data_IF_192190858297
#
_entry.id   IF_192190858297
#
_cell.length_a   1.000
_cell.length_b   1.000
_cell.length_c   1.000
_cell.angle_alpha   90.00
_cell.angle_beta   90.00
_cell.angle_gamma   90.00
#
_symmetry.space_group_name_H-M   'P 1'
#
loop_
_entity.id
_entity.type
_entity.pdbx_description
1 polymer ?
#
# COMPACT_ATOMS: atom_id res chain seq x y z
N UNK A 1 -20.89 -77.20 -50.57
CA UNK A 1 -20.66 -75.81 -50.97
C UNK A 1 -21.85 -74.87 -50.08
N UNK A 2 -20.28 -74.31 -49.40
CA UNK A 2 -21.03 -73.38 -48.33
C UNK A 2 -20.05 -71.91 -48.47
N UNK A 3 -20.85 -70.84 -48.76
CA UNK A 3 -20.70 -69.64 -49.39
C UNK A 3 -20.69 -68.93 -47.67
N UNK A 4 -19.65 -68.35 -47.71
CA UNK A 4 -18.82 -67.81 -46.45
C UNK A 4 -19.12 -66.23 -46.91
N UNK A 5 -20.39 -65.76 -46.16
CA UNK A 5 -20.27 -64.11 -45.91
C UNK A 5 -19.44 -63.25 -45.54
N UNK A 6 -18.56 -62.45 -46.13
CA UNK A 6 -17.80 -61.58 -45.45
C UNK A 6 -18.36 -60.77 -44.41
N UNK A 7 -17.98 -60.70 -43.17
CA UNK A 7 -18.75 -59.15 -42.06
C UNK A 7 -17.98 -58.54 -42.07
N UNK A 8 -18.45 -57.21 -42.41
CA UNK A 8 -18.39 -55.44 -42.25
C UNK A 8 -18.22 -55.45 -41.42
N UNK A 9 -17.24 -54.94 -40.42
CA UNK A 9 -16.85 -54.10 -38.94
C UNK A 9 -17.58 -52.48 -39.09
N UNK A 10 -18.12 -52.13 -38.84
CA UNK A 10 -17.97 -50.46 -39.30
C UNK A 10 -17.47 -49.88 -37.97
N UNK A 11 -15.81 -49.01 -38.58
CA UNK A 11 -15.05 -48.79 -38.15
C UNK A 11 -15.49 -47.16 -37.66
N UNK A 12 -16.11 -47.41 -36.27
CA UNK A 12 -16.44 -46.06 -35.53
C UNK A 12 -15.57 -44.89 -35.18
N UNK A 13 -15.23 -43.88 -36.51
CA UNK A 13 -14.34 -43.01 -35.91
C UNK A 13 -14.82 -42.25 -34.63
N UNK A 14 -14.21 -41.99 -33.78
CA UNK A 14 -14.23 -41.37 -32.53
C UNK A 14 -13.88 -39.96 -32.88
N UNK A 15 -14.25 -39.01 -33.87
CA UNK A 15 -13.37 -37.39 -33.52
C UNK A 15 -13.42 -36.96 -32.07
N UNK A 16 -12.73 -37.24 -31.58
CA UNK A 16 -12.68 -36.23 -30.48
C UNK A 16 -12.36 -34.76 -30.80
N UNK A 17 -13.60 -34.07 -30.08
CA UNK A 17 -13.28 -32.56 -30.01
C UNK A 17 -11.98 -32.23 -28.94
N UNK A 18 -10.90 -32.10 -29.29
CA UNK A 18 -9.65 -31.11 -28.28
C UNK A 18 -10.31 -30.24 -28.13
N UNK A 19 -10.94 -29.88 -26.57
CA UNK A 19 -11.41 -29.14 -26.55
C UNK A 19 -10.05 -28.07 -25.53
N UNK A 20 -9.54 -26.81 -25.96
CA UNK A 20 -8.91 -26.26 -26.17
C UNK A 20 -8.87 -25.05 -24.54
N UNK A 21 -8.64 -25.69 -23.39
CA UNK A 21 -9.01 -25.37 -22.10
C UNK A 21 -8.12 -23.77 -22.31
N UNK A 22 -8.76 -22.74 -22.49
CA UNK A 22 -7.81 -21.42 -22.79
C UNK A 22 -7.43 -21.21 -21.01
N UNK A 23 -6.27 -20.84 -21.18
CA UNK A 23 -5.59 -20.72 -19.82
C UNK A 23 -6.28 -19.70 -19.56
N UNK A 24 -6.49 -19.52 -17.92
CA UNK A 24 -7.55 -19.03 -17.08
C UNK A 24 -6.21 -17.62 -16.94
N UNK A 25 -6.40 -16.44 -17.62
CA UNK A 25 -5.39 -15.17 -17.52
C UNK A 25 -5.44 -14.85 -16.07
N UNK A 26 -4.34 -15.43 -15.32
CA UNK A 26 -4.33 -14.81 -13.83
C UNK A 26 -3.90 -13.44 -13.77
N UNK A 27 -5.09 -13.30 -13.16
CA UNK A 27 -5.20 -11.64 -13.13
C UNK A 27 -4.32 -11.31 -12.17
N UNK A 28 -3.86 -10.12 -12.85
CA UNK A 28 -2.42 -9.52 -12.43
C UNK A 28 -3.04 -8.55 -11.03
N UNK A 29 -2.08 -9.14 -9.94
CA UNK A 29 -2.57 -7.54 -9.15
C UNK A 29 -1.98 -6.26 -9.29
N UNK A 30 -3.17 -5.29 -9.02
CA UNK A 30 -3.09 -3.98 -9.81
C UNK A 30 -2.68 -3.35 -7.74
N UNK A 31 -0.89 -2.31 -8.56
CA UNK A 31 -0.66 -1.80 -6.89
C UNK A 31 -1.90 -1.04 -6.52
N UNK A 32 -1.52 -0.92 -5.25
CA UNK A 32 -2.85 0.36 -4.97
C UNK A 32 -2.29 1.56 -5.01
N UNK A 33 -2.96 2.45 -5.33
CA UNK A 33 -2.70 4.03 -5.42
C UNK A 33 -2.06 4.95 -4.53
N UNK A 34 -0.68 4.52 -3.91
CA UNK A 34 -0.25 5.82 -2.71
C UNK A 34 -0.70 7.09 -2.90
N UNK A 35 -0.53 7.88 -4.43
CA UNK A 35 -0.89 9.41 -4.25
C UNK A 35 0.58 10.01 -3.50
N UNK A 36 0.02 10.97 -2.89
CA UNK A 36 0.60 11.73 -1.97
C UNK A 36 1.51 10.97 -0.58
N UNK A 37 0.87 10.00 -0.26
CA UNK A 37 1.49 8.96 0.79
C UNK A 37 3.03 8.41 -0.29
N UNK A 38 2.92 8.35 -0.85
CA UNK A 38 4.47 7.95 -2.19
C UNK A 38 5.22 8.62 -1.25
N UNK A 39 5.46 10.28 -0.93
CA UNK A 39 6.35 10.67 -0.53
C UNK A 39 7.09 10.65 0.38
N UNK A 40 6.19 9.75 1.48
CA UNK A 40 7.16 9.73 2.78
C UNK A 40 7.22 8.38 3.19
N UNK A 41 7.90 8.07 3.82
CA UNK A 41 8.99 7.04 3.97
C UNK A 41 8.29 6.24 5.37
N UNK A 42 7.67 7.39 5.91
CA UNK A 42 6.91 7.05 7.42
C UNK A 42 5.97 7.43 7.95
N UNK A 43 5.13 7.30 7.98
CA UNK A 43 3.89 7.83 8.09
C UNK A 43 2.44 7.15 9.29
N UNK A 44 2.48 8.57 10.25
CA UNK A 44 1.62 7.82 11.70
C UNK A 44 0.90 9.09 11.69
N UNK A 45 -0.34 8.04 12.28
CA UNK A 45 -1.76 8.76 13.10
C UNK A 45 -1.89 9.26 14.01
N UNK A 46 -1.29 8.89 15.23
CA UNK A 46 -1.23 8.89 16.73
C UNK A 46 -0.27 10.06 17.02
N UNK A 47 1.30 9.25 17.34
CA UNK A 47 1.89 9.23 17.95
C UNK A 47 3.61 9.01 16.65
N UNK A 48 4.43 9.45 16.98
CA UNK A 48 5.89 8.55 16.76
C UNK A 48 7.09 8.84 17.75
N UNK A 49 7.08 7.43 18.10
CA UNK A 49 7.79 7.19 19.34
C UNK A 49 9.72 6.36 18.87
N UNK A 50 10.37 7.64 19.08
CA UNK A 50 11.73 6.44 18.86
C UNK A 50 12.38 6.34 19.98
N UNK A 51 13.61 5.20 20.07
CA UNK A 51 14.24 5.02 21.22
C UNK A 51 15.65 4.66 20.79
N UNK A 52 16.82 5.43 20.70
CA UNK A 52 18.49 5.11 20.20
C UNK A 52 18.32 5.69 18.51
N UNK A 53 19.36 5.54 18.33
CA UNK A 53 19.99 6.23 16.92
C UNK A 53 18.72 5.93 15.59
N UNK A 54 17.59 5.62 15.23
CA UNK A 54 16.76 5.26 14.13
C UNK A 54 17.12 6.46 12.95
N UNK A 55 16.98 5.77 11.92
CA UNK A 55 17.05 6.37 10.52
C UNK A 55 16.02 6.66 9.89
N UNK A 56 15.74 7.65 9.34
CA UNK A 56 14.29 7.41 8.50
C UNK A 56 14.84 8.14 7.11
N UNK A 57 14.69 7.59 6.06
CA UNK A 57 15.40 8.10 5.29
C UNK A 57 14.34 8.68 4.36
N UNK A 58 14.07 10.05 3.79
CA UNK A 58 13.00 10.56 3.05
C UNK A 58 12.38 10.97 4.49
N UNK A 59 10.76 11.66 3.90
CA UNK A 59 9.95 12.34 4.97
C UNK A 59 8.93 11.69 6.03
N UNK A 60 9.10 11.98 6.72
CA UNK A 60 8.33 11.76 8.34
C UNK A 60 6.80 12.52 7.90
N UNK A 61 5.70 11.70 8.11
CA UNK A 61 4.26 12.33 8.22
C UNK A 61 3.80 12.01 9.29
N UNK A 62 2.91 12.85 10.23
CA UNK A 62 2.15 12.51 11.07
C UNK A 62 0.82 13.51 11.23
N UNK A 63 -0.12 12.74 11.15
CA UNK A 63 -1.58 13.46 11.36
C UNK A 63 -2.74 12.61 11.62
N UNK A 64 -3.65 12.86 12.44
CA UNK A 64 -4.16 13.98 13.30
C UNK A 64 -2.86 14.32 14.19
N UNK A 65 -2.39 13.27 14.58
CA UNK A 65 -1.47 13.24 16.04
C UNK A 65 -0.05 14.93 15.92
N UNK A 66 0.01 15.14 16.71
CA UNK A 66 1.41 16.04 16.98
C UNK A 66 2.65 15.69 17.47
N UNK A 67 2.44 14.23 18.09
CA UNK A 67 4.05 14.19 19.04
C UNK A 67 4.77 13.20 18.30
N UNK A 68 6.03 13.88 17.90
CA UNK A 68 7.27 12.65 17.72
C UNK A 68 8.16 13.42 18.39
N UNK A 69 8.70 12.36 18.96
CA UNK A 69 9.33 12.44 20.08
C UNK A 69 10.78 11.43 19.94
N UNK A 70 11.79 11.70 20.63
CA UNK A 70 13.14 11.02 20.31
C UNK A 70 13.60 10.93 19.25
N UNK A 71 13.60 12.01 18.64
CA UNK A 71 14.13 12.98 17.18
C UNK A 71 14.73 14.37 17.61
N UNK A 72 16.48 14.35 18.28
CA UNK A 72 17.41 13.45 18.55
C UNK A 72 17.22 11.88 19.60
N UNK A 73 17.84 10.84 19.82
CA UNK A 73 18.87 10.55 18.70
C UNK A 73 18.61 10.06 17.70
N UNK A 74 17.83 9.94 17.09
CA UNK A 74 17.00 9.49 15.81
C UNK A 74 17.02 10.53 15.09
N UNK A 75 17.41 10.05 13.52
CA UNK A 75 17.15 11.09 12.32
C UNK A 75 16.52 11.11 11.13
N UNK A 76 15.59 12.30 10.67
CA UNK A 76 14.67 11.91 9.60
C UNK A 76 15.75 12.73 8.52
N UNK A 77 16.05 12.46 7.75
CA UNK A 77 16.46 13.01 6.40
C UNK A 77 16.11 13.56 5.27
N UNK A 78 14.80 13.82 5.31
CA UNK A 78 14.10 15.07 4.51
C UNK A 78 12.91 15.69 5.70
N UNK A 79 11.79 16.10 5.12
CA UNK A 79 10.95 16.86 5.77
C UNK A 79 10.19 16.24 6.84
N UNK A 80 9.57 16.82 7.81
CA UNK A 80 9.24 16.44 8.53
C UNK A 80 7.82 17.36 8.38
N UNK A 81 6.47 16.30 8.54
CA UNK A 81 5.20 17.31 8.19
C UNK A 81 4.37 16.72 9.52
N UNK A 82 3.84 17.61 10.48
CA UNK A 82 3.28 17.20 11.76
C UNK A 82 1.95 17.90 11.48
N UNK A 83 0.58 17.32 11.63
CA UNK A 83 -0.68 18.41 11.90
C UNK A 83 -0.86 19.11 10.31
N UNK A 84 -0.33 19.04 9.20
CA UNK A 84 -0.49 20.34 8.33
C UNK A 84 -1.10 19.98 7.21
N UNK A 85 -1.36 20.09 6.23
CA UNK A 85 -2.13 19.81 4.77
C UNK A 85 -1.49 18.87 3.91
N UNK A 86 -0.32 19.11 4.24
CA UNK A 86 0.99 17.79 3.39
C UNK A 86 0.58 16.98 3.92
N UNK A 87 0.67 16.32 5.20
CA UNK A 87 0.63 15.24 6.23
C UNK A 87 -1.05 14.15 6.10
N UNK A 88 -1.59 15.71 5.92
CA UNK A 88 -3.14 15.20 6.38
C UNK A 88 -3.54 15.08 4.56
N UNK A 89 -3.14 14.99 3.39
CA UNK A 89 -3.22 15.03 2.46
C UNK A 89 -2.73 13.30 1.87
N UNK A 90 -1.70 13.04 2.90
CA UNK A 90 -0.63 12.14 2.55
C UNK A 90 -1.73 11.12 3.48
N UNK A 91 -2.48 11.56 4.20
CA UNK A 91 -3.46 10.18 5.47
C UNK A 91 -4.34 10.27 4.67
N UNK A 92 -5.03 10.80 3.75
CA UNK A 92 -6.15 10.76 2.92
C UNK A 92 -5.79 9.55 1.89
N UNK A 93 -4.33 9.84 1.43
CA UNK A 93 -4.49 9.17 0.01
C UNK A 93 -3.58 7.63 0.60
N UNK A 94 -3.50 7.40 1.57
CA UNK A 94 -3.04 6.48 2.78
C UNK A 94 -4.11 5.57 2.69
N UNK A 95 -5.06 6.08 2.93
CA UNK A 95 -6.63 5.40 3.82
C UNK A 95 -7.22 5.19 2.13
N UNK A 96 -7.48 5.76 0.85
CA UNK A 96 -7.41 5.11 -0.38
C UNK A 96 -6.47 3.44 -0.74
N UNK A 97 -5.41 4.08 -0.77
CA UNK A 97 -4.25 2.48 -0.80
C UNK A 97 -4.61 1.52 -0.02
N UNK A 98 -5.13 1.66 1.09
CA UNK A 98 -4.91 0.67 2.16
C UNK A 98 -6.47 -0.17 2.03
N UNK A 99 -7.57 0.96 1.24
CA UNK A 99 -8.68 -0.17 1.02
C UNK A 99 -8.75 -0.68 -0.55
N UNK A 100 -7.67 0.04 -1.15
CA UNK A 100 -7.51 -0.70 -2.78
C UNK A 100 -6.87 -1.97 -2.64
N UNK A 101 -5.68 -1.92 -2.03
CA UNK A 101 -5.12 -3.16 -1.14
C UNK A 101 -5.77 -4.38 -0.49
N UNK A 102 -7.29 -3.88 0.30
CA UNK A 102 -8.13 -4.74 1.20
C UNK A 102 -9.10 -5.40 0.14
N UNK A 103 -9.07 -4.58 -0.88
CA UNK A 103 -10.67 -5.22 -2.20
C UNK A 103 -9.86 -5.19 -3.44
N UNK A 104 -8.24 -5.93 -3.15
CA UNK A 104 -8.31 -6.44 -4.38
C UNK A 104 -8.39 -7.82 -4.60
N UNK A 105 -8.64 -8.23 -5.40
CA UNK A 105 -8.91 -9.82 -5.68
C UNK A 105 -7.78 -11.06 -5.08
N UNK A 106 -8.78 -11.57 -4.61
CA UNK A 106 -7.70 -13.07 -3.72
C UNK A 106 -7.31 -14.16 -4.77
N UNK A 107 -6.09 -14.28 -4.45
CA UNK A 107 -5.38 -15.67 -5.57
C UNK A 107 -5.60 -16.52 -4.93
N UNK A 108 -4.92 -16.98 -3.22
CA UNK A 108 -4.55 -17.51 -2.50
C UNK A 108 -4.78 -17.40 -1.21
N UNK A 109 -5.53 -18.19 -0.20
CA UNK A 109 -5.50 -18.10 0.95
C UNK A 109 -4.67 -18.72 1.98
N UNK A 110 -4.15 -17.87 2.46
CA UNK A 110 -2.88 -18.44 3.84
C UNK A 110 -3.32 -18.41 5.14
N UNK A 111 -4.66 -18.09 5.41
CA UNK A 111 -4.85 -18.60 6.16
C UNK A 111 -4.39 -19.51 7.61
N UNK A 112 -4.02 -19.08 8.57
CA UNK A 112 -3.46 -20.04 9.36
C UNK A 112 -2.09 -20.51 9.10
N UNK A 113 -1.64 -20.04 7.93
CA UNK A 113 0.20 -20.68 7.14
C UNK A 113 1.05 -19.76 7.49
N UNK A 114 2.78 -19.99 7.99
CA UNK A 114 3.67 -19.23 8.47
C UNK A 114 3.95 -18.97 7.03
N UNK A 115 4.67 -17.46 7.02
CA UNK A 115 5.01 -17.21 5.91
C UNK A 115 6.66 -17.59 5.27
N UNK A 116 6.98 -17.89 6.68
CA UNK A 116 8.48 -18.12 6.60
C UNK A 116 8.59 -19.51 5.78
N UNK A 117 9.77 -19.80 4.89
CA UNK A 117 10.22 -21.09 3.97
C UNK A 117 9.21 -20.50 2.85
N UNK A 118 8.25 -19.90 2.74
CA UNK A 118 7.80 -19.78 1.52
C UNK A 118 8.23 -18.68 0.09
N UNK A 119 8.03 -19.54 -0.81
CA UNK A 119 8.65 -18.91 -2.05
C UNK A 119 7.21 -18.66 -2.81
N UNK A 120 6.84 -17.28 -2.96
CA UNK A 120 5.68 -16.34 -3.76
C UNK A 120 6.01 -16.09 -5.01
N UNK A 121 4.63 -15.67 -5.73
CA UNK A 121 5.07 -15.27 -7.36
C UNK A 121 3.77 -14.49 -7.04
N UNK A 122 3.89 -13.42 -7.98
CA UNK A 122 2.94 -11.92 -7.87
C UNK A 122 2.26 -12.60 -7.73
N UNK A 123 1.07 -11.86 -6.83
CA UNK A 123 -0.16 -12.30 -6.28
C UNK A 123 -1.12 -11.47 -4.93
N UNK A 124 -2.39 -11.47 -4.65
CA UNK A 124 -2.78 -11.11 -3.46
C UNK A 124 -2.93 -12.69 -2.81
N UNK A 125 -2.49 -12.23 -1.46
CA UNK A 125 -2.67 -13.62 -0.52
C UNK A 125 -3.25 -13.10 1.07
N UNK A 126 -3.58 -13.76 0.76
CA UNK A 126 -5.13 -13.53 2.29
C UNK A 126 -4.65 -14.25 3.78
N UNK A 127 -4.90 -13.56 4.48
CA UNK A 127 -5.08 -13.77 5.89
C UNK A 127 -6.20 -13.46 6.63
N UNK A 128 -7.45 -15.06 6.93
CA UNK A 128 -8.72 -14.11 7.96
C UNK A 128 -8.07 -13.72 9.05
N UNK A 129 -7.47 -14.25 9.33
CA UNK A 129 -6.80 -13.36 11.10
C UNK A 129 -5.36 -13.05 10.37
N UNK A 130 -4.29 -13.18 12.13
CA UNK A 130 -3.14 -13.27 12.16
C UNK A 130 -2.23 -13.70 10.99
N UNK A 131 -1.20 -13.07 10.58
CA UNK A 131 0.03 -13.73 9.70
C UNK A 131 1.72 -13.24 10.77
N UNK A 132 1.76 -14.79 10.80
CA UNK A 132 3.41 -14.88 11.01
C UNK A 132 4.66 -15.07 9.81
N UNK A 133 5.58 -14.23 10.20
CA UNK A 133 6.71 -14.58 9.47
C UNK A 133 7.88 -15.01 10.31
N UNK A 134 8.03 -16.33 9.75
CA UNK A 134 9.13 -17.02 11.06
C UNK A 134 10.34 -17.33 9.83
N UNK A 135 11.69 -17.01 9.73
CA UNK A 135 12.85 -16.94 8.63
C UNK A 135 12.60 -16.28 7.71
N UNK A 136 12.88 -16.60 6.32
CA UNK A 136 12.83 -16.05 5.16
C UNK A 136 11.69 -16.31 5.01
N UNK A 137 11.10 -15.54 3.96
CA UNK A 137 9.49 -15.18 3.11
C UNK A 137 10.71 -14.45 1.48
N UNK A 138 10.58 -15.76 0.71
CA UNK A 138 11.23 -15.08 -0.51
C UNK A 138 10.44 -14.78 -2.01
N UNK A 139 10.13 -13.71 -1.92
CA UNK A 139 9.14 -12.88 -3.73
C UNK A 139 9.87 -13.22 -4.45
N UNK A 140 9.47 -14.01 -5.71
CA UNK A 140 10.36 -14.29 -6.73
C UNK A 140 9.46 -13.74 -8.01
N UNK A 141 9.82 -12.72 -8.91
CA UNK A 141 9.39 -12.75 -10.33
C UNK A 141 8.98 -11.29 -10.29
N UNK A 142 8.70 -10.83 -11.34
CA UNK A 142 8.79 -9.09 -11.54
C UNK A 142 7.05 -9.00 -11.33
N UNK A 143 6.38 -7.97 -10.50
CA UNK A 143 5.09 -7.85 -10.19
C UNK A 143 4.64 -7.64 -9.00
N UNK A 144 2.97 -7.95 -8.94
CA UNK A 144 2.63 -7.26 -7.52
C UNK A 144 2.08 -7.97 -6.69
N UNK A 145 2.48 -8.03 -5.32
CA UNK A 145 2.49 -8.64 -4.09
C UNK A 145 2.00 -7.81 -3.66
N UNK A 146 0.42 -8.53 -2.82
CA UNK A 146 -0.37 -7.92 -1.97
C UNK A 146 -0.81 -8.56 -0.67
N UNK A 147 -0.14 -8.90 0.42
CA UNK A 147 -0.68 -9.37 1.59
C UNK A 147 -1.59 -8.84 2.49
N UNK A 148 -3.29 -9.50 2.70
CA UNK A 148 -4.67 -8.94 2.70
C UNK A 148 -4.19 -9.71 4.56
N UNK A 149 -4.36 -8.88 5.69
CA UNK A 149 -4.40 -9.62 6.99
C UNK A 149 -5.28 -9.41 7.47
N UNK A 150 -6.25 -9.93 7.78
CA UNK A 150 -7.64 -9.23 8.67
C UNK A 150 -7.37 -9.01 10.09
N UNK A 151 -5.99 -9.30 11.02
CA UNK A 151 -6.27 -8.89 12.14
C UNK A 151 -3.73 -8.69 12.31
N UNK A 152 -3.25 -8.74 12.89
CA UNK A 152 -1.75 -8.52 13.01
C UNK A 152 -0.73 -9.05 12.56
N UNK A 153 0.08 -8.64 11.58
CA UNK A 153 1.25 -8.94 11.45
C UNK A 153 2.53 -9.11 12.65
N UNK A 154 2.93 -10.16 12.96
CA UNK A 154 3.95 -10.35 13.41
C UNK A 154 5.69 -10.88 12.74
N UNK A 155 6.32 -10.70 12.82
CA UNK A 155 8.18 -11.28 12.42
C UNK A 155 8.61 -11.51 13.80
N UNK A 156 8.69 -12.69 13.37
CA UNK A 156 10.13 -13.01 14.35
C UNK A 156 11.02 -12.61 14.44
N UNK A 157 12.02 -12.32 15.41
CA UNK A 157 13.44 -12.12 15.26
C UNK A 157 14.37 -12.79 14.11
N UNK A 158 15.07 -12.29 13.26
CA UNK A 158 15.94 -11.70 11.85
C UNK A 158 14.74 -12.62 11.13
N UNK A 159 13.76 -12.32 10.95
CA UNK A 159 12.68 -12.40 9.89
C UNK A 159 13.22 -11.84 8.89
N UNK A 160 13.19 -12.31 7.68
CA UNK A 160 13.85 -11.81 5.89
C UNK A 160 12.82 -11.83 5.22
N UNK A 161 12.14 -10.44 4.72
CA UNK A 161 11.87 -10.33 3.17
C UNK A 161 12.74 -10.22 2.03
N UNK A 162 12.73 -11.32 1.12
CA UNK A 162 14.03 -11.76 0.12
C UNK A 162 13.08 -11.18 -1.12
N UNK A 163 13.67 -10.31 -2.03
CA UNK A 163 12.81 -10.09 -3.29
C UNK A 163 14.20 -11.06 -4.68
N UNK A 164 13.08 -11.77 -5.04
CA UNK A 164 14.53 -12.30 -6.55
C UNK A 164 13.94 -12.61 -7.66
N UNK A 165 14.30 -12.60 -8.79
CA UNK A 165 13.83 -12.88 -10.28
C UNK A 165 13.17 -11.52 -10.52
N UNK A 166 13.38 -10.59 -10.51
CA UNK A 166 12.84 -9.32 -10.99
C UNK A 166 11.57 -8.49 -9.74
N UNK A 167 11.52 -9.27 -8.90
CA UNK A 167 10.76 -8.64 -8.02
C UNK A 167 11.19 -7.93 -7.29
N UNK A 168 10.53 -6.31 -6.86
CA UNK A 168 10.56 -5.22 -6.64
C UNK A 168 10.20 -4.77 -5.35
N UNK A 169 10.53 -4.50 -4.56
CA UNK A 169 9.86 -4.14 -2.99
C UNK A 169 8.84 -2.91 -3.06
N UNK A 170 9.07 -2.16 -4.53
CA UNK A 170 8.45 -1.48 -5.15
C UNK A 170 6.44 -2.01 -5.38
N UNK A 171 6.54 -2.88 -5.69
CA UNK A 171 5.49 -3.72 -6.05
C UNK A 171 4.72 -4.77 -4.80
N UNK A 172 5.40 -4.83 -3.67
CA UNK A 172 5.05 -5.20 -2.27
C UNK A 172 4.40 -4.67 -1.77
N UNK A 173 3.20 -4.78 -1.18
CA UNK A 173 2.37 -3.87 -0.50
C UNK A 173 1.80 -5.06 1.01
N UNK A 174 1.49 -4.71 1.92
CA UNK A 174 1.19 -5.20 3.48
C UNK A 174 0.15 -4.34 3.93
N UNK A 175 -1.40 -5.15 3.70
CA UNK A 175 -2.32 -4.59 4.22
C UNK A 175 -2.65 -4.94 5.71
N UNK A 176 -2.57 -4.61 6.74
CA UNK A 176 -3.06 -5.12 7.48
C UNK A 176 -3.77 -4.69 9.04
N UNK A 177 -4.75 -5.35 8.95
CA UNK A 177 -6.55 -4.95 9.39
C UNK A 177 -5.77 -4.69 11.29
N UNK A 178 -4.97 -4.88 11.91
CA UNK A 178 -4.71 -4.01 12.97
C UNK A 178 -3.31 -3.80 13.19
N UNK A 179 -2.74 -4.10 14.15
CA UNK A 179 -1.20 -3.45 14.24
C UNK A 179 -0.22 -4.52 13.57
N UNK A 180 1.33 -4.29 13.10
CA UNK A 180 2.16 -4.92 13.20
C UNK A 180 3.35 -4.76 13.68
N UNK A 181 3.63 -5.71 14.07
CA UNK A 181 5.48 -5.97 14.92
C UNK A 181 6.45 -6.31 14.12
N UNK A 182 6.95 -5.83 14.27
CA UNK A 182 8.34 -6.12 13.11
C UNK A 182 9.89 -6.70 14.10
N UNK A 183 9.80 -7.83 14.57
CA UNK A 183 10.87 -8.72 15.84
C UNK A 183 12.24 -7.83 15.37
N UNK A 184 13.05 -8.15 16.25
CA UNK A 184 14.51 -7.93 16.66
C UNK A 184 15.23 -7.75 15.02
N UNK A 185 15.72 -7.59 14.66
CA UNK A 185 16.62 -7.51 13.40
C UNK A 185 16.06 -7.98 12.39
N UNK A 186 14.96 -7.72 12.47
CA UNK A 186 13.94 -8.09 11.47
C UNK A 186 15.07 -7.36 9.71
N UNK A 187 14.80 -7.92 8.78
CA UNK A 187 15.11 -7.32 6.92
C UNK A 187 14.09 -7.41 6.66
N UNK A 188 12.65 -6.38 6.43
CA UNK A 188 12.06 -6.35 5.51
C UNK A 188 11.93 -5.48 4.28
N UNK A 189 10.75 -5.94 3.36
CA UNK A 189 10.82 -4.96 2.38
C UNK A 189 9.18 -4.99 1.90
N UNK A 190 9.05 -3.87 1.34
CA UNK A 190 7.59 -3.35 0.82
C UNK A 190 6.72 -2.23 1.69
N UNK A 191 6.06 -1.42 1.28
CA UNK A 191 5.36 -0.49 1.94
C UNK A 191 4.38 -1.46 2.58
N UNK A 192 4.02 -1.35 4.02
CA UNK A 192 3.36 -1.79 5.32
C UNK A 192 2.47 -1.02 5.98
N UNK A 193 1.25 -1.25 5.54
CA UNK A 193 0.37 -0.08 5.42
C UNK A 193 -0.68 -0.95 6.72
N UNK A 194 -0.65 -0.26 8.31
CA UNK A 194 -1.13 -0.65 8.97
C UNK A 194 -2.62 -0.19 9.64
N UNK A 195 -3.83 -0.54 9.50
CA UNK A 195 -4.78 -0.19 10.18
C UNK A 195 -4.38 0.58 11.36
N UNK A 196 -4.05 -0.04 12.52
CA UNK A 196 -3.16 0.90 14.17
C UNK A 196 -2.15 1.10 14.27
N UNK A 197 -1.06 0.56 14.16
CA UNK A 197 -0.12 0.90 14.81
C UNK A 197 1.30 -0.17 14.43
N UNK A 198 2.11 0.54 14.42
CA UNK A 198 3.56 -0.21 14.32
C UNK A 198 4.49 -0.01 14.32
N UNK A 199 5.09 -1.28 14.91
CA UNK A 199 6.24 -1.43 16.06
C UNK A 199 7.27 -2.26 15.65
N UNK A 200 8.49 -0.92 15.16
CA UNK A 200 9.73 -1.83 15.30
C UNK A 200 10.24 -2.01 16.37
N UNK A 201 10.91 -3.20 16.24
CA UNK A 201 11.45 -3.67 17.97
C UNK A 201 13.42 -3.21 17.36
N UNK A 202 13.98 -3.41 18.23
CA UNK A 202 15.48 -3.01 17.86
C UNK A 202 15.98 -3.87 17.34
N UNK A 203 16.49 -2.84 16.09
CA UNK A 203 17.55 -3.06 15.14
C UNK A 203 16.45 -4.05 13.60
N UNK A 204 15.51 -4.16 13.99
CA UNK A 204 14.31 -4.12 12.62
C UNK A 204 14.46 -3.18 11.85
N UNK A 205 14.63 -3.26 10.60
CA UNK A 205 14.59 -2.57 9.34
C UNK A 205 14.07 -2.74 8.10
N UNK A 206 13.31 -1.74 7.87
CA UNK A 206 12.85 -1.78 6.27
C UNK A 206 13.76 -1.25 4.89
N UNK A 207 14.30 -2.34 4.77
CA UNK A 207 15.44 -2.16 4.19
C UNK A 207 15.29 -1.86 2.74
N UNK A 208 13.74 -1.66 2.20
CA UNK A 208 13.12 -1.29 1.25
C UNK A 208 12.15 -0.62 1.25
N UNK A 209 11.59 0.33 1.88
CA UNK A 209 9.57 0.28 1.50
C UNK A 209 9.44 1.51 2.61
N UNK A 210 8.34 0.83 3.45
CA UNK A 210 7.55 2.24 3.70
C UNK A 210 6.80 1.86 5.37
N UNK A 211 7.14 2.35 6.10
CA UNK A 211 5.99 2.31 7.20
C UNK A 211 4.91 3.30 7.24
N UNK A 212 3.60 2.66 7.09
CA UNK A 212 2.26 3.55 7.09
C UNK A 212 1.28 3.25 8.35
N UNK A 213 1.29 3.90 9.58
CA UNK A 213 0.09 3.57 10.26
C UNK A 213 -0.17 4.44 10.29
N UNK A 214 -2.39 3.98 10.06
CA UNK A 214 -3.42 4.97 9.64
C UNK A 214 -3.97 5.48 10.70
N UNK A 215 -3.92 4.65 12.07
CA UNK A 215 -4.90 5.66 13.17
C UNK A 215 -3.96 6.02 14.50
N UNK A 216 -2.89 5.07 14.30
CA UNK A 216 -1.92 4.24 15.36
C UNK A 216 -0.64 5.27 15.45
N UNK A 217 0.00 4.40 15.95
CA UNK A 217 1.53 5.17 16.44
C UNK A 217 2.78 4.57 15.80
N UNK A 218 3.85 4.76 15.79
CA UNK A 218 4.73 4.42 14.63
C UNK A 218 5.98 4.33 15.84
N UNK A 219 6.46 3.41 16.54
CA UNK A 219 7.06 3.06 17.57
C UNK A 219 8.36 2.39 16.95
N UNK A 220 9.57 2.92 17.15
CA UNK A 220 11.04 2.92 16.76
C UNK A 220 11.89 2.83 17.87
N UNK A 221 12.85 1.43 17.57
CA UNK A 221 14.45 1.47 18.38
C UNK A 221 15.09 0.83 17.97
N UNK A 222 16.33 1.91 17.69
CA UNK A 222 17.25 2.10 16.71
C UNK A 222 16.97 0.97 15.31
N UNK A 223 16.64 1.89 14.26
CA UNK A 223 15.72 1.22 13.00
C UNK A 223 15.89 1.83 12.17
N UNK A 224 16.42 1.32 10.66
CA UNK A 224 16.56 1.89 9.46
C UNK A 224 15.27 1.56 8.68
N UNK A 225 14.49 2.72 8.27
CA UNK A 225 13.45 3.23 7.29
C UNK A 225 14.00 3.56 5.39
N UNK A 226 13.94 2.74 4.71
CA UNK A 226 14.71 3.38 3.39
C UNK A 226 13.84 2.99 2.49
N UNK A 227 13.84 3.88 1.82
CA UNK A 227 11.87 4.59 0.70
C UNK A 227 13.00 3.17 -0.33
N UNK A 228 12.10 2.52 -1.41
CA UNK A 228 12.22 2.17 -2.57
C UNK A 228 13.06 3.17 -3.63
N UNK A 229 14.21 2.80 -4.12
CA UNK A 229 14.96 3.57 -5.18
C UNK A 229 14.77 2.93 -6.14
N UNK A 230 14.82 3.91 -7.75
CA UNK A 230 15.01 3.70 -8.59
C UNK A 230 13.38 3.95 -9.45
N UNK A 231 13.42 3.49 -10.63
CA UNK A 231 11.81 3.32 -11.17
C UNK A 231 11.55 2.07 -10.54
N UNK A 232 9.68 2.06 -10.56
CA UNK A 232 9.58 0.86 -10.22
C UNK A 232 9.12 0.21 -11.40
N UNK A 233 9.52 -0.72 -11.81
CA UNK A 233 8.87 -1.37 -13.59
C UNK A 233 8.42 -2.71 -13.64
N UNK A 234 7.10 -2.88 -12.79
CA UNK A 234 6.23 -3.87 -12.58
C UNK A 234 5.89 -4.40 -13.94
N UNK A 235 5.97 -5.40 -13.99
CA UNK A 235 5.34 -6.18 -15.29
C UNK A 235 4.00 -5.91 -15.83
N UNK A 236 3.70 -6.08 -16.75
CA UNK A 236 2.37 -5.78 -17.23
C UNK A 236 1.42 -6.38 -16.87
N UNK A 237 0.45 -6.59 -15.52
CA UNK A 237 -0.49 -7.19 -15.45
C UNK A 237 -1.52 -5.82 -15.66
N UNK A 238 -2.05 -5.76 -16.80
CA UNK A 238 -2.76 -4.49 -17.22
C UNK A 238 -3.67 -3.69 -16.50
N UNK A 239 -2.62 -2.19 -16.06
CA UNK A 239 -3.72 -1.20 -15.25
C UNK A 239 -2.85 0.04 -15.41
N UNK A 240 -3.53 1.15 -16.03
CA UNK A 240 -3.26 2.12 -15.95
C UNK A 240 -1.43 2.80 -15.19
N UNK A 241 -0.70 3.45 -15.57
CA UNK A 241 0.46 3.87 -14.65
C UNK A 241 0.78 4.95 -15.16
N UNK A 242 -0.26 6.13 -14.49
CA UNK A 242 0.14 7.55 -14.53
C UNK A 242 1.34 8.15 -14.24
N UNK A 243 2.25 7.80 -15.47
CA UNK A 243 4.20 7.86 -14.85
C UNK A 243 4.18 9.53 -15.77
N UNK A 244 4.04 10.49 -14.99
CA UNK A 244 4.64 11.95 -15.54
C UNK A 244 6.15 11.58 -16.06
N UNK A 245 6.07 11.41 -17.21
CA UNK A 245 7.34 11.51 -18.27
C UNK A 245 7.58 13.23 -18.07
N UNK A 246 8.71 13.45 -17.19
CA UNK A 246 9.89 14.37 -17.06
C UNK A 246 10.58 14.37 -18.32
N UNK A 247 10.41 14.56 -19.17
CA UNK A 247 11.34 14.88 -20.26
C UNK A 247 12.60 15.64 -20.15
N UNK A 248 13.73 14.95 -20.28
CA UNK A 248 15.04 15.56 -20.77
C UNK A 248 14.82 16.19 -22.19
N UNK A 249 14.24 17.49 -22.27
CA UNK A 249 14.82 18.07 -23.66
C UNK A 249 16.52 18.25 -24.36
N UNK A 250 17.22 17.32 -25.27
CA UNK A 250 17.64 17.60 -25.89
C UNK A 250 17.97 18.78 -26.92
N UNK A 251 18.74 19.37 -27.36
CA UNK A 251 18.88 20.96 -27.61
C UNK A 251 18.67 20.78 -29.37
N UNK A 252 17.83 21.41 -29.50
CA UNK A 252 16.82 22.04 -30.88
C UNK A 252 17.17 23.49 -31.04
N UNK A 253 18.02 23.98 -32.49
CA UNK A 253 17.89 24.18 -33.14
C UNK A 253 16.96 26.17 -33.19
N UNK A 254 17.45 26.86 -32.87
CA UNK A 254 17.01 28.62 -32.91
C UNK A 254 16.38 28.98 -34.09
N UNK A 255 15.04 29.09 -33.97
CA UNK A 255 14.29 29.61 -34.93
C UNK A 255 13.47 31.02 -34.40
N UNK A 256 14.09 32.38 -35.34
CA UNK A 256 13.80 33.19 -34.92
C UNK A 256 11.64 33.44 -35.90
N UNK A 257 11.15 34.26 -34.61
CA UNK A 257 9.71 34.23 -34.85
C UNK A 257 9.08 35.69 -34.09
N UNK A 258 8.33 36.24 -35.34
CA UNK A 258 8.01 37.52 -34.93
C UNK A 258 6.60 37.67 -33.99
N UNK A 259 6.25 39.06 -33.32
CA UNK A 259 5.78 39.31 -32.40
C UNK A 259 4.03 38.85 -32.28
N UNK A 260 3.84 38.18 -31.03
CA UNK A 260 2.07 37.66 -31.03
C UNK A 260 1.75 39.01 -30.47
N UNK A 261 0.53 39.73 -31.19
CA UNK A 261 -0.50 40.08 -30.96
C UNK A 261 -1.35 39.97 -29.89
N UNK A 262 -1.10 41.14 -28.35
CA UNK A 262 -2.35 41.08 -27.57
C UNK A 262 -3.74 41.33 -27.68
N UNK A 263 -4.40 40.60 -27.35
CA UNK A 263 -5.79 40.79 -27.10
C UNK A 263 -5.94 42.11 -26.30
N UNK A 264 -6.78 42.73 -26.85
CA UNK A 264 -7.42 44.35 -26.02
C UNK A 264 -8.72 43.81 -24.91
N UNK A 265 -8.39 44.93 -24.22
CA UNK A 265 -9.53 45.09 -22.98
C UNK A 265 -10.64 45.58 -23.94
N UNK A 266 -12.06 44.89 -23.09
CA UNK A 266 -13.02 45.54 -23.78
C UNK A 266 -13.73 45.64 -22.74
N UNK A 267 -14.55 46.78 -22.06
CA UNK A 267 -15.50 47.03 -20.88
C UNK A 267 -16.87 46.77 -20.85
N UNK A 268 -17.23 46.99 -19.58
CA UNK A 268 -18.54 47.11 -19.37
C UNK A 268 -20.28 46.03 -19.88
N UNK A 269 -20.66 45.51 -18.50
CA UNK A 269 -21.89 45.11 -18.49
C UNK A 269 -22.40 44.34 -17.49
N UNK A 270 -23.40 44.79 -16.84
CA UNK A 270 -24.06 44.68 -15.60
C UNK A 270 -24.69 43.62 -14.99
N UNK A 271 -24.89 43.43 -13.82
CA UNK A 271 -25.29 42.64 -12.66
C UNK A 271 -26.12 42.00 -12.90
N UNK A 272 -26.16 41.18 -12.27
CA UNK A 272 -27.51 40.06 -11.28
C UNK A 272 -26.90 39.96 -10.19
N UNK A 273 -27.66 39.96 -9.07
CA UNK A 273 -27.59 39.64 -8.03
C UNK A 273 -28.48 38.47 -7.50
N UNK A 274 -27.96 37.55 -7.12
CA UNK A 274 -28.59 36.22 -6.87
C UNK A 274 -28.54 36.18 -5.13
N UNK A 275 -29.82 36.26 -4.36
CA UNK A 275 -29.80 36.57 -2.60
C UNK A 275 -29.48 34.94 -1.98
N UNK A 276 -28.42 34.63 -1.15
CA UNK A 276 -28.24 33.99 -0.32
C UNK A 276 -29.44 33.71 0.70
N UNK A 277 -29.86 32.32 0.66
CA UNK A 277 -31.01 32.06 1.17
C UNK A 277 -29.95 31.51 2.42
N UNK A 278 -30.28 32.07 3.77
CA UNK A 278 -29.74 31.38 5.11
C UNK A 278 -31.10 30.53 5.37
N UNK A 279 -30.53 29.03 5.68
CA UNK A 279 -31.31 28.49 6.03
C UNK A 279 -30.94 27.89 7.92
N UNK A 280 -31.18 28.76 8.52
CA UNK A 280 -30.98 28.70 10.12
C UNK A 280 -32.02 27.15 10.63
N UNK A 281 -31.25 25.97 10.98
CA UNK A 281 -32.38 24.98 11.72
C UNK A 281 -31.70 24.70 13.24
N UNK A 282 -32.47 25.16 14.05
CA UNK A 282 -32.11 25.08 15.37
C UNK A 282 -31.72 23.83 15.81
N UNK A 283 -31.17 24.47 17.07
CA UNK A 283 -30.34 23.39 18.18
C UNK A 283 -31.41 22.25 18.52
N UNK A 284 -31.46 21.17 19.20
CA UNK A 284 -31.85 20.27 19.95
C UNK A 284 -30.71 19.69 21.19
N UNK A 285 -30.62 20.20 21.91
CA UNK A 285 -29.73 20.00 23.27
C UNK A 285 -30.18 18.32 23.65
N UNK A 286 -29.70 17.57 23.88
CA UNK A 286 -29.96 16.62 24.97
C UNK A 286 -28.86 16.35 25.65
N UNK A 287 -29.24 16.20 27.07
CA UNK A 287 -28.63 16.27 28.52
C UNK A 287 -28.68 14.23 28.30
N UNK A 288 -27.81 13.85 28.64
CA UNK A 288 -27.92 12.63 29.48
C UNK A 288 -27.42 12.73 30.48
N UNK A 289 -28.10 12.25 31.67
CA UNK A 289 -28.15 12.32 32.93
C UNK A 289 -26.99 10.88 33.35
N UNK A 290 -25.50 11.68 34.22
CA UNK A 290 -24.82 10.65 34.68
C UNK A 290 -26.03 9.92 35.27
N UNK A 291 -25.37 8.43 35.80
CA UNK A 291 -25.93 7.87 37.17
C UNK A 291 -24.95 7.40 37.52
N UNK A 292 -24.04 7.22 38.74
CA UNK A 292 -22.91 7.12 39.04
C UNK A 292 -24.02 5.54 40.44
N UNK A 293 -23.16 4.56 39.84
CA UNK A 293 -23.46 3.54 40.85
C UNK A 293 -22.37 2.87 41.56
N UNK A 294 -21.89 3.27 42.97
CA UNK A 294 -21.58 3.12 43.83
C UNK A 294 -21.79 1.51 44.18
N UNK A 295 -20.56 0.14 44.39
CA UNK A 295 -21.27 -1.19 44.44
C UNK A 295 -20.16 -1.00 45.63
N UNK A 296 -20.55 -1.39 47.08
CA UNK A 296 -20.34 -1.06 48.38
C UNK A 296 -19.24 -3.09 48.43
N UNK A 297 -17.67 -2.49 48.82
CA UNK A 297 -17.06 -4.01 49.04
C UNK A 297 -17.65 -4.97 50.52
N UNK A 298 -17.94 -6.39 50.49
CA UNK A 298 -17.59 -7.18 51.36
C UNK A 298 -17.22 -8.17 51.34
#
# INVERSE_FOLDING_TARGET
MFRRLPFLIPIVVFTGALVAVAPLDAFAATSPNLGTALNFTALAGSTVTNTGPSVITGNLGLDPGSSVTGFPPGTVTGVTHISDAVALQAKNDLTTAYTDAANAPVTTDMTGLDLGGKNLTPGVYKFDSSAQLTGTLTLSGNGVYIFQIGSTLTTASNAVVQTINGAQACGVYWQVGSSATLGSATHFQGTLMALTSITMITGANIISGRAMARNGALTLASNHIVPPVGTCTLGSGGGGGNGGSGGAGGPGTVGTSGPVPVPATGAGGPGLLVPALMLIIGGASIEAARRSRAVAVR
#
